data_IF_913815195641
#
_entry.id   IF_913815195641
#
_cell.length_a   1.000
_cell.length_b   1.000
_cell.length_c   1.000
_cell.angle_alpha   90.00
_cell.angle_beta   90.00
_cell.angle_gamma   90.00
#
_symmetry.space_group_name_H-M   'P 1'
#
loop_
_entity.id
_entity.type
_entity.pdbx_description
1 polymer ?
#
# COMPACT_ATOMS: atom_id res chain seq x y z
N UNK A 1 -19.04 -0.40 2.10
CA UNK A 1 -17.97 0.44 1.93
C UNK A 1 -17.83 1.38 1.27
N UNK A 2 -16.72 0.90 0.20
CA UNK A 2 -15.78 1.25 -1.07
C UNK A 2 -16.50 2.58 -1.89
N UNK A 3 -17.73 2.28 -2.33
CA UNK A 3 -18.82 2.96 -2.99
C UNK A 3 -18.72 4.76 -1.96
N UNK A 4 -19.46 4.66 -0.89
CA UNK A 4 -19.99 5.76 -0.03
C UNK A 4 -18.14 6.05 0.38
N UNK A 5 -17.22 5.67 0.45
CA UNK A 5 -15.78 6.50 0.77
C UNK A 5 -15.42 6.82 -0.85
N UNK A 6 -15.45 6.14 -1.93
CA UNK A 6 -15.15 6.88 -2.85
C UNK A 6 -15.91 8.32 -3.44
N UNK A 7 -17.27 7.60 -3.37
CA UNK A 7 -18.26 9.17 -3.44
C UNK A 7 -17.55 10.28 -2.81
N UNK A 8 -17.37 9.95 -1.16
CA UNK A 8 -17.15 10.94 -0.56
C UNK A 8 -15.86 11.58 -0.61
N UNK A 9 -14.73 11.25 -1.36
CA UNK A 9 -13.62 11.27 -1.39
C UNK A 9 -13.84 13.02 -2.91
N UNK A 10 -15.08 12.33 -3.80
CA UNK A 10 -15.57 13.55 -4.92
C UNK A 10 -15.81 14.50 -4.15
N UNK A 11 -16.95 14.23 -3.01
CA UNK A 11 -18.19 14.88 -2.62
C UNK A 11 -17.39 16.03 -1.72
N UNK A 12 -16.23 16.26 -1.00
CA UNK A 12 -15.95 16.97 -0.21
C UNK A 12 -14.84 17.90 -1.17
N UNK A 13 -14.53 17.80 -2.84
CA UNK A 13 -14.00 18.57 -3.19
C UNK A 13 -15.04 19.43 -4.24
N UNK A 14 -16.04 18.56 -4.48
CA UNK A 14 -17.04 19.15 -5.70
C UNK A 14 -18.40 19.17 -5.40
N UNK A 15 -19.34 19.92 -6.00
CA UNK A 15 -20.57 20.08 -5.74
C UNK A 15 -21.03 18.74 -5.89
N UNK A 16 -22.29 18.52 -5.19
CA UNK A 16 -23.09 16.82 -5.57
C UNK A 16 -24.07 17.00 -6.64
N UNK A 17 -23.99 16.22 -7.17
CA UNK A 17 -24.52 15.91 -8.36
C UNK A 17 -26.13 16.10 -8.35
N UNK A 18 -27.14 16.47 -9.10
CA UNK A 18 -28.38 16.88 -8.96
C UNK A 18 -28.77 15.02 -8.52
N UNK A 19 -29.73 15.00 -6.98
CA UNK A 19 -30.31 13.77 -6.39
C UNK A 19 -28.99 13.31 -5.41
N UNK A 20 -28.01 13.30 -5.43
CA UNK A 20 -26.91 13.21 -4.19
C UNK A 20 -27.17 14.10 -3.03
N UNK A 21 -27.39 13.27 -2.27
CA UNK A 21 -27.57 13.51 -0.73
C UNK A 21 -26.35 13.61 -0.44
N UNK A 22 -25.52 14.66 -0.14
CA UNK A 22 -24.15 14.34 1.08
C UNK A 22 -24.25 13.98 2.48
N UNK A 23 -25.39 13.93 2.81
CA UNK A 23 -25.62 13.30 4.42
C UNK A 23 -25.84 12.29 4.06
N UNK A 24 -26.27 11.29 3.02
CA UNK A 24 -26.82 10.39 2.90
C UNK A 24 -25.26 9.40 2.72
N UNK A 25 -24.65 9.98 2.25
CA UNK A 25 -23.23 9.24 1.54
C UNK A 25 -22.46 9.39 3.48
N UNK A 26 -22.38 10.27 3.89
CA UNK A 26 -21.56 10.42 4.84
C UNK A 26 -22.19 9.66 6.34
N UNK A 27 -23.83 9.53 6.54
CA UNK A 27 -24.10 8.62 7.36
C UNK A 27 -24.38 7.11 7.09
N UNK A 28 -23.80 6.42 5.96
CA UNK A 28 -23.79 5.59 5.33
C UNK A 28 -22.61 5.15 5.17
N UNK A 29 -21.76 5.85 5.56
CA UNK A 29 -20.06 5.69 5.22
C UNK A 29 -19.87 5.47 6.92
N UNK A 30 -20.19 6.63 7.93
CA UNK A 30 -20.12 6.33 9.24
C UNK A 30 -20.79 4.88 9.65
N UNK A 31 -21.79 4.33 9.30
CA UNK A 31 -22.28 3.06 9.59
C UNK A 31 -21.69 2.34 9.16
N UNK A 32 -20.85 1.89 8.02
CA UNK A 32 -19.81 0.66 7.09
C UNK A 32 -18.79 1.17 8.20
N UNK A 33 -18.24 2.12 8.09
CA UNK A 33 -16.70 2.30 8.83
C UNK A 33 -17.08 1.94 10.80
N UNK A 34 -17.76 1.91 11.32
CA UNK A 34 -17.82 1.46 12.38
C UNK A 34 -17.82 -0.05 12.54
N UNK A 35 -18.53 -0.85 11.52
CA UNK A 35 -18.79 -1.86 11.27
C UNK A 35 -17.36 -2.84 10.92
N UNK A 36 -16.37 -1.91 10.10
CA UNK A 36 -15.30 -2.54 9.37
C UNK A 36 -13.91 -2.18 10.56
N UNK A 37 -14.67 -1.41 11.32
CA UNK A 37 -13.43 -1.10 12.45
C UNK A 37 -12.77 0.10 12.17
N UNK A 38 -13.28 0.92 11.10
CA UNK A 38 -12.16 2.03 10.93
C UNK A 38 -12.85 3.23 11.45
N UNK A 39 -12.38 3.76 12.54
CA UNK A 39 -12.81 3.86 13.60
C UNK A 39 -12.73 5.99 13.31
N UNK A 40 -11.58 5.88 12.96
CA UNK A 40 -11.38 7.37 12.52
C UNK A 40 -11.69 7.90 11.55
N UNK A 41 -12.08 7.21 10.53
CA UNK A 41 -12.69 7.45 9.55
C UNK A 41 -14.59 7.53 9.90
N UNK A 42 -15.43 6.55 10.78
CA UNK A 42 -16.64 6.87 11.02
C UNK A 42 -16.31 7.66 12.50
N UNK A 43 -15.41 8.58 12.89
CA UNK A 43 -15.47 9.73 13.17
C UNK A 43 -15.55 11.16 12.76
N UNK A 44 -14.42 11.26 11.62
CA UNK A 44 -14.93 12.02 10.59
C UNK A 44 -16.01 12.30 9.75
N UNK A 45 -16.84 10.88 9.45
CA UNK A 45 -18.36 10.93 9.12
C UNK A 45 -19.00 12.07 9.56
N UNK A 46 -19.09 11.48 11.00
CA UNK A 46 -20.06 11.78 12.16
C UNK A 46 -19.79 14.25 12.34
N UNK A 47 -18.85 13.76 11.98
CA UNK A 47 -18.08 15.35 12.36
C UNK A 47 -18.54 15.74 11.62
N UNK A 48 -18.59 16.00 10.44
CA UNK A 48 -18.78 16.41 9.19
C UNK A 48 -20.65 16.70 8.99
N UNK A 49 -21.07 15.30 9.29
CA UNK A 49 -22.41 15.06 9.60
C UNK A 49 -22.96 16.73 10.22
N UNK A 50 -22.82 16.40 11.18
CA UNK A 50 -22.67 18.01 12.29
C UNK A 50 -23.05 19.40 11.39
N UNK A 51 -22.04 19.41 10.06
CA UNK A 51 -21.99 20.36 9.29
C UNK A 51 -23.72 20.30 7.99
N UNK A 52 -24.47 19.61 8.25
CA UNK A 52 -25.27 19.20 7.40
C UNK A 52 -26.68 18.97 8.21
N UNK A 53 -27.85 19.23 7.75
CA UNK A 53 -28.94 19.12 7.97
C UNK A 53 -29.68 17.73 8.47
N UNK A 54 -29.58 17.24 9.28
CA UNK A 54 -29.74 15.51 9.23
C UNK A 54 -31.73 15.05 9.21
N UNK A 55 -32.06 14.37 8.25
CA UNK A 55 -33.45 14.55 8.14
C UNK A 55 -34.03 13.92 9.89
N UNK A 56 -34.93 14.49 10.63
CA UNK A 56 -35.48 14.32 12.06
C UNK A 56 -35.83 12.58 12.41
N UNK A 57 -36.20 12.17 11.24
CA UNK A 57 -36.25 10.47 11.81
C UNK A 57 -34.70 10.12 11.66
N UNK A 58 -33.88 10.25 11.76
CA UNK A 58 -32.19 10.01 11.68
C UNK A 58 -31.55 10.39 12.87
N UNK A 59 -31.95 11.54 13.45
CA UNK A 59 -31.27 12.08 14.58
C UNK A 59 -30.83 11.24 15.68
N UNK A 60 -32.03 10.76 15.85
CA UNK A 60 -31.47 9.60 17.59
C UNK A 60 -30.58 8.32 16.68
N UNK A 61 -30.64 7.98 15.77
CA UNK A 61 -29.73 6.87 15.11
C UNK A 61 -28.27 7.86 15.25
N UNK A 62 -28.33 8.74 14.62
CA UNK A 62 -26.70 9.46 14.26
C UNK A 62 -26.20 9.61 15.97
N UNK A 63 -27.55 10.25 16.69
CA UNK A 63 -26.40 10.67 17.91
C UNK A 63 -25.91 9.64 18.87
N UNK A 64 -26.95 8.13 19.07
CA UNK A 64 -26.43 7.19 19.67
C UNK A 64 -24.71 6.22 18.71
N UNK A 65 -25.06 6.40 17.34
CA UNK A 65 -24.11 6.27 16.38
C UNK A 65 -22.49 7.24 17.02
N UNK A 66 -22.61 8.27 17.12
CA UNK A 66 -21.76 9.66 17.83
C UNK A 66 -21.29 9.00 18.99
N UNK A 67 -22.21 8.70 20.03
CA UNK A 67 -21.92 7.91 21.74
C UNK A 67 -21.28 7.01 21.55
N UNK A 68 -21.23 5.92 20.59
CA UNK A 68 -20.84 4.70 20.30
C UNK A 68 -19.53 4.56 19.38
N UNK A 69 -19.43 5.66 19.19
CA UNK A 69 -17.77 6.02 17.84
C UNK A 69 -16.77 6.72 19.24
N UNK A 70 -17.72 7.18 20.28
CA UNK A 70 -16.45 8.48 20.93
C UNK A 70 -15.74 7.07 21.94
N UNK A 71 -16.00 6.03 22.45
CA UNK A 71 -15.87 4.96 23.36
C UNK A 71 -14.43 4.60 22.70
N UNK A 72 -14.26 4.15 21.23
CA UNK A 72 -13.42 3.39 20.43
C UNK A 72 -12.33 3.76 20.51
N UNK A 73 -11.13 3.01 20.26
CA UNK A 73 -9.58 3.79 19.65
C UNK A 73 -9.94 5.00 18.47
N UNK A 74 -8.53 5.59 18.36
CA UNK A 74 -8.83 6.61 17.61
C UNK A 74 -8.10 5.98 16.00
N UNK A 75 -8.41 4.89 15.67
CA UNK A 75 -7.75 4.08 14.71
C UNK A 75 -7.94 3.34 13.82
N UNK A 76 -8.05 3.86 12.78
CA UNK A 76 -8.35 2.57 11.55
C UNK A 76 -7.89 0.85 11.13
N UNK A 77 -8.72 0.04 10.81
CA UNK A 77 -8.35 -1.12 10.71
C UNK A 77 -7.32 -1.07 9.66
N UNK A 78 -5.76 -1.52 9.52
CA UNK A 78 -5.30 -1.22 8.18
C UNK A 78 -5.00 -2.03 7.50
N UNK A 79 -6.25 -3.28 7.54
CA UNK A 79 -6.43 -4.24 6.62
C UNK A 79 -6.98 -3.28 5.57
N UNK A 80 -7.55 -2.59 5.72
CA UNK A 80 -8.66 -1.40 4.99
C UNK A 80 -7.71 -0.29 3.98
N UNK A 81 -6.82 -0.25 4.66
CA UNK A 81 -5.69 1.23 4.05
C UNK A 81 -5.47 0.42 3.07
N UNK A 82 -5.39 1.45 1.73
CA UNK A 82 -5.15 0.92 0.47
C UNK A 82 -3.67 1.00 -0.08
N UNK A 83 -2.89 0.10 -0.59
CA UNK A 83 -1.37 0.13 -1.12
C UNK A 83 -1.68 1.14 -2.25
N UNK A 84 -0.65 1.77 -2.69
CA UNK A 84 -0.04 2.47 -3.69
C UNK A 84 -0.02 1.54 -4.84
N UNK A 85 -0.42 1.19 -5.93
CA UNK A 85 0.20 0.46 -6.62
C UNK A 85 1.81 0.66 -7.13
N UNK A 86 1.67 1.84 -7.49
CA UNK A 86 3.22 2.66 -7.44
C UNK A 86 4.54 2.34 -7.24
N UNK A 87 3.87 2.95 -5.74
CA UNK A 87 5.29 3.33 -4.69
C UNK A 87 5.24 2.65 -3.79
N UNK A 88 3.97 1.21 -3.28
CA UNK A 88 4.15 0.53 -2.08
C UNK A 88 3.73 1.38 -0.83
N UNK A 89 3.47 2.92 -0.91
CA UNK A 89 2.89 3.55 0.08
C UNK A 89 1.41 3.21 0.60
N UNK A 90 1.57 2.94 2.22
CA UNK A 90 -0.17 3.13 2.64
C UNK A 90 -0.58 4.29 2.85
N UNK A 91 -1.84 3.97 2.11
CA UNK A 91 -2.29 5.82 1.97
C UNK A 91 -3.72 5.45 3.15
N UNK A 92 -4.24 6.79 4.11
CA UNK A 92 -4.99 6.62 4.77
C UNK A 92 -6.52 6.30 3.85
N UNK A 93 -7.74 6.31 4.49
CA UNK A 93 -8.69 5.46 4.14
C UNK A 93 -9.40 6.46 3.15
N UNK A 94 -9.52 8.28 3.36
CA UNK A 94 -10.12 9.31 2.55
C UNK A 94 -8.61 10.43 2.89
N UNK A 95 -8.49 11.01 1.26
CA UNK A 95 -7.29 11.52 1.22
C UNK A 95 -8.15 13.01 1.25
N UNK A 96 -8.04 14.16 1.56
CA UNK A 96 -8.67 15.26 1.37
C UNK A 96 -8.01 16.35 -0.33
N UNK A 97 -7.07 15.82 -0.87
CA UNK A 97 -6.42 16.24 -2.25
C UNK A 97 -6.99 15.31 -2.94
N UNK A 98 -7.91 13.80 -3.42
CA UNK A 98 -8.79 13.42 -3.78
C UNK A 98 -7.88 11.72 -4.03
N UNK A 99 -8.99 11.49 -4.89
CA UNK A 99 -8.79 9.83 -5.29
C UNK A 99 -7.29 9.20 -5.69
N UNK A 100 -6.10 9.75 -4.88
CA UNK A 100 -4.06 10.03 -4.83
C UNK A 100 -3.92 9.18 -4.43
N UNK A 101 -2.78 8.82 -4.61
CA UNK A 101 -1.74 8.65 -3.14
C UNK A 101 -0.55 10.10 -2.95
N UNK A 102 -0.60 9.61 -1.65
CA UNK A 102 -0.37 10.94 -1.11
C UNK A 102 1.35 11.43 -0.98
N UNK A 103 2.21 10.13 -1.22
CA UNK A 103 3.29 10.29 -1.84
C UNK A 103 4.27 10.87 -2.62
N UNK A 104 3.78 9.07 -3.66
CA UNK A 104 3.40 9.63 -5.43
C UNK A 104 2.73 10.42 -6.23
N UNK A 105 1.69 10.75 -5.20
CA UNK A 105 0.42 11.40 -6.56
C UNK A 105 -0.40 10.75 -7.43
N UNK A 106 -0.27 8.78 -7.88
CA UNK A 106 -0.38 8.49 -8.27
C UNK A 106 -2.15 8.24 -8.16
N UNK A 107 -2.49 8.18 -9.30
CA UNK A 107 -4.81 8.60 -9.36
C UNK A 107 -5.04 6.84 -9.05
N UNK A 108 -5.51 6.59 -8.10
CA UNK A 108 -5.92 5.38 -7.83
C UNK A 108 -7.64 5.50 -9.20
N UNK A 109 -7.19 4.41 -10.08
CA UNK A 109 -8.13 4.01 -10.91
C UNK A 109 -8.75 3.31 -10.34
N UNK A 110 -9.98 3.04 -9.91
CA UNK A 110 -11.37 1.83 -9.46
C UNK A 110 -11.84 1.13 -9.94
N UNK A 111 -12.07 0.12 -9.70
CA UNK A 111 -13.43 -1.33 -10.58
C UNK A 111 -14.67 0.02 -9.92
N UNK A 112 -15.81 0.00 -11.07
CA UNK A 112 -16.95 0.52 -10.76
C UNK A 112 -17.91 -0.75 -10.70
N UNK A 113 -17.39 -2.20 -9.98
CA UNK A 113 -18.08 -2.97 -9.81
C UNK A 113 -17.78 -3.52 -7.99
N UNK A 114 -16.42 -3.22 -7.63
CA UNK A 114 -16.04 -2.93 -5.96
C UNK A 114 -15.85 -1.84 -5.64
N UNK A 115 -15.45 -0.78 -6.28
CA UNK A 115 -14.56 0.42 -5.72
C UNK A 115 -13.22 0.23 -5.39
N UNK A 116 -12.84 -0.95 -5.33
CA UNK A 116 -11.51 -1.24 -4.72
C UNK A 116 -10.45 -0.85 -6.44
N UNK A 117 -9.10 -0.10 -5.14
CA UNK A 117 -8.03 0.33 -6.46
C UNK A 117 -7.51 -0.93 -7.18
N UNK A 118 -7.25 -0.59 -8.54
CA UNK A 118 -6.92 -1.24 -9.50
C UNK A 118 -5.61 -1.49 -9.34
N UNK A 119 -4.71 -2.83 -9.95
CA UNK A 119 -3.58 -2.90 -10.06
C UNK A 119 -2.99 -2.26 -11.12
N UNK A 120 -3.34 -1.12 -11.40
CA UNK A 120 -2.86 -0.01 -13.10
C UNK A 120 -1.86 0.83 -12.49
N UNK A 121 -0.53 0.99 -13.12
CA UNK A 121 0.39 1.74 -13.29
C UNK A 121 0.28 2.33 -14.60
N UNK A 122 -0.13 3.46 -14.74
CA UNK A 122 0.48 4.16 -16.15
C UNK A 122 1.79 4.38 -16.19
N UNK A 123 2.21 3.86 -17.27
CA UNK A 123 3.63 4.59 -18.00
C UNK A 123 3.62 5.37 -19.15
N UNK A 124 4.40 5.72 -19.25
CA UNK A 124 4.87 6.67 -20.91
C UNK A 124 5.79 6.36 -21.44
N UNK A 125 5.41 5.61 -23.06
CA UNK A 125 6.76 4.73 -23.63
C UNK A 125 8.13 5.96 -23.85
N UNK A 126 9.06 5.73 -23.89
CA UNK A 126 10.01 6.53 -24.27
C UNK A 126 9.54 7.38 -25.45
N UNK A 127 10.11 8.60 -26.20
CA UNK A 127 9.97 9.64 -26.82
C UNK A 127 10.58 8.75 -28.52
N UNK A 128 11.20 7.99 -28.34
CA UNK A 128 11.64 7.51 -29.63
C UNK A 128 10.80 5.85 -29.92
N UNK A 129 9.70 5.28 -29.18
CA UNK A 129 9.06 4.58 -29.16
C UNK A 129 7.70 5.27 -30.16
N UNK A 130 7.31 4.42 -31.04
CA UNK A 130 6.09 4.66 -31.75
C UNK A 130 5.13 4.20 -30.69
N UNK A 131 3.55 5.01 -30.66
CA UNK A 131 2.66 3.98 -29.98
C UNK A 131 2.01 2.70 -30.75
N UNK A 132 2.53 2.04 -32.05
CA UNK A 132 2.42 0.99 -32.82
C UNK A 132 3.63 0.49 -32.58
N UNK A 133 5.17 0.41 -31.96
CA UNK A 133 5.75 -0.36 -31.63
C UNK A 133 5.69 -0.74 -30.29
N UNK A 134 5.28 0.52 -29.54
CA UNK A 134 5.12 0.07 -27.74
C UNK A 134 3.43 -0.96 -28.12
N UNK A 135 2.77 -0.74 -28.45
CA UNK A 135 1.71 -1.79 -28.82
C UNK A 135 2.16 -3.28 -29.03
N UNK A 136 2.98 -3.26 -29.88
CA UNK A 136 3.99 -4.61 -30.58
C UNK A 136 4.33 -5.48 -29.29
N UNK A 137 5.18 -4.72 -28.77
CA UNK A 137 6.11 -4.79 -27.54
C UNK A 137 5.62 -5.46 -26.39
N UNK A 138 4.00 -4.58 -26.18
CA UNK A 138 3.61 -4.68 -24.78
C UNK A 138 2.54 -6.74 -25.28
N UNK A 139 2.48 -6.88 -26.81
CA UNK A 139 2.01 -7.98 -26.98
C UNK A 139 2.58 -9.25 -27.29
N UNK A 140 4.35 -9.11 -27.32
CA UNK A 140 5.41 -9.96 -27.22
C UNK A 140 5.31 -10.85 -26.10
N UNK A 141 5.55 -12.04 -26.61
CA UNK A 141 6.16 -12.99 -25.09
C UNK A 141 6.93 -12.35 -24.38
N UNK A 142 7.74 -12.61 -23.58
CA UNK A 142 8.90 -12.66 -22.82
C UNK A 142 9.87 -13.63 -23.09
N UNK A 143 11.03 -12.81 -23.25
CA UNK A 143 12.06 -13.85 -23.96
C UNK A 143 12.85 -14.61 -23.10
N UNK A 144 12.93 -15.53 -23.50
CA UNK A 144 13.24 -16.92 -22.19
C UNK A 144 14.16 -16.50 -21.50
N UNK A 145 13.98 -16.81 -20.21
CA UNK A 145 14.65 -16.21 -19.49
C UNK A 145 16.05 -16.93 -19.80
N UNK A 146 17.70 -16.32 -20.01
CA UNK A 146 18.40 -17.13 -20.61
C UNK A 146 19.04 -17.26 -19.25
N UNK A 147 19.40 -18.77 -19.63
CA UNK A 147 20.31 -19.80 -18.34
C UNK A 147 20.81 -18.75 -17.78
N UNK A 148 21.34 -18.71 -16.65
CA UNK A 148 22.36 -18.02 -16.01
C UNK A 148 23.63 -18.39 -16.25
N UNK A 149 24.71 -17.48 -17.01
CA UNK A 149 25.88 -17.66 -17.27
C UNK A 149 26.35 -18.87 -15.78
N UNK A 150 26.91 -20.15 -16.62
CA UNK A 150 27.44 -21.40 -15.60
C UNK A 150 28.61 -20.84 -14.62
N UNK A 151 29.32 -19.40 -14.74
CA UNK A 151 30.10 -19.43 -14.07
C UNK A 151 29.46 -18.26 -13.19
N UNK A 152 28.39 -17.84 -12.53
CA UNK A 152 27.58 -17.17 -11.45
C UNK A 152 27.42 -18.26 -10.71
N UNK A 153 26.82 -19.47 -11.30
CA UNK A 153 26.14 -20.52 -10.22
C UNK A 153 27.84 -21.36 -9.54
N UNK A 154 29.13 -21.45 -9.75
CA UNK A 154 29.62 -21.88 -9.22
C UNK A 154 30.30 -21.16 -7.78
N UNK A 155 29.70 -19.92 -7.32
CA UNK A 155 30.32 -18.80 -6.57
C UNK A 155 29.10 -19.37 -5.68
N UNK A 156 28.09 -19.12 -5.93
CA UNK A 156 26.95 -19.34 -5.23
C UNK A 156 26.43 -20.64 -4.25
N UNK A 157 26.75 -20.70 -2.88
CA UNK A 157 25.91 -21.74 -2.22
C UNK A 157 24.36 -21.80 -2.42
N UNK A 158 23.99 -20.97 -2.38
CA UNK A 158 22.47 -21.16 -2.75
C UNK A 158 21.85 -21.97 -4.00
N UNK A 159 21.79 -23.48 -3.64
CA UNK A 159 20.98 -24.59 -4.68
C UNK A 159 19.49 -24.58 -4.85
N UNK A 160 18.95 -24.14 -6.13
CA UNK A 160 17.48 -24.37 -6.17
C UNK A 160 17.15 -25.75 -6.64
N UNK A 161 15.80 -26.40 -5.84
CA UNK A 161 15.50 -28.05 -6.36
C UNK A 161 13.81 -27.08 -6.91
N UNK A 162 13.65 -27.86 -8.20
CA UNK A 162 12.21 -27.67 -8.99
C UNK A 162 11.53 -28.84 -8.75
N UNK A 163 10.65 -28.95 -8.25
CA UNK A 163 9.40 -30.21 -8.18
C UNK A 163 8.57 -29.35 -9.29
N UNK A 164 7.50 -29.99 -9.72
CA UNK A 164 6.13 -29.58 -10.42
C UNK A 164 5.12 -28.53 -9.73
N UNK A 165 5.15 -28.74 -8.43
CA UNK A 165 4.41 -27.52 -7.62
C UNK A 165 5.36 -27.02 -6.34
N UNK A 166 6.52 -27.00 -6.44
CA UNK A 166 7.78 -26.90 -5.43
C UNK A 166 8.73 -26.56 -5.78
N UNK A 167 9.30 -25.03 -5.60
CA UNK A 167 9.85 -24.77 -5.43
C UNK A 167 10.69 -24.51 -4.46
N UNK A 168 11.95 -25.15 -3.96
CA UNK A 168 12.50 -25.31 -2.40
C UNK A 168 14.48 -24.55 -2.85
N UNK A 169 14.37 -23.98 -2.28
CA UNK A 169 15.80 -23.57 -2.24
C UNK A 169 16.67 -24.10 -1.04
N UNK A 170 17.77 -24.42 -0.71
CA UNK A 170 19.06 -25.52 0.10
C UNK A 170 20.21 -24.61 -0.67
N UNK A 171 20.84 -24.28 0.79
CA UNK A 171 22.16 -23.89 1.28
C UNK A 171 23.31 -24.98 1.17
N UNK A 172 23.49 -25.37 0.41
CA UNK A 172 24.49 -26.57 0.41
C UNK A 172 26.07 -25.81 0.22
N UNK A 173 26.32 -25.61 1.81
CA UNK A 173 27.55 -25.42 2.25
C UNK A 173 28.10 -25.75 3.35
N UNK A 174 29.20 -26.62 4.13
CA UNK A 174 29.09 -26.45 5.30
C UNK A 174 29.97 -25.03 6.43
N UNK A 175 28.92 -24.65 7.03
CA UNK A 175 29.10 -23.72 8.33
C UNK A 175 30.51 -22.83 7.90
N UNK A 176 31.59 -23.64 7.96
CA UNK A 176 33.00 -23.44 8.25
C UNK A 176 33.68 -22.85 6.80
N UNK A 177 32.96 -23.12 5.90
CA UNK A 177 33.50 -22.56 4.59
C UNK A 177 33.04 -21.39 4.12
N UNK A 178 32.39 -20.47 5.08
CA UNK A 178 31.54 -18.96 4.97
C UNK A 178 32.33 -17.93 5.94
N UNK A 179 33.46 -18.84 6.98
CA UNK A 179 34.21 -17.84 7.48
C UNK A 179 35.28 -17.00 6.59
N UNK A 180 35.72 -18.13 5.32
CA UNK A 180 37.03 -17.86 4.10
C UNK A 180 36.89 -16.64 2.93
N UNK A 181 35.36 -16.53 2.78
CA UNK A 181 34.87 -15.86 2.23
C UNK A 181 33.61 -14.80 2.01
N UNK A 182 34.05 -14.35 3.19
CA UNK A 182 33.41 -12.86 3.19
C UNK A 182 33.99 -11.84 1.95
N UNK A 183 33.48 -11.12 1.34
CA UNK A 183 34.05 -10.13 0.20
C UNK A 183 33.88 -9.10 1.06
N UNK A 184 35.35 -8.59 1.88
CA UNK A 184 35.78 -7.71 2.55
C UNK A 184 35.61 -6.06 2.05
N UNK A 185 35.00 -6.12 0.87
CA UNK A 185 34.93 -4.79 0.36
C UNK A 185 33.48 -4.45 -0.09
N UNK A 186 32.67 -5.08 0.15
CA UNK A 186 30.87 -5.05 0.36
C UNK A 186 30.70 -3.88 1.03
N UNK A 187 30.22 -2.67 0.56
CA UNK A 187 29.79 -1.16 1.32
C UNK A 187 29.11 -1.87 2.72
N UNK A 188 28.31 -2.72 2.95
CA UNK A 188 27.41 -3.24 3.95
C UNK A 188 28.47 -4.16 5.20
N UNK A 189 28.93 -4.93 4.30
CA UNK A 189 30.41 -5.61 5.19
C UNK A 189 31.44 -4.86 5.79
N UNK A 190 31.22 -3.68 5.31
CA UNK A 190 32.22 -2.38 5.63
C UNK A 190 31.96 -1.72 7.24
N UNK A 191 30.37 -1.07 6.51
CA UNK A 191 29.32 -0.76 7.81
C UNK A 191 29.26 -1.56 8.87
N UNK A 192 28.78 -3.13 8.87
CA UNK A 192 29.21 -4.01 10.23
C UNK A 192 30.32 -4.00 10.43
N UNK A 193 31.19 -4.08 10.19
CA UNK A 193 32.99 -4.00 10.55
C UNK A 193 33.11 -3.25 11.34
N UNK A 194 32.61 -1.84 11.00
CA UNK A 194 32.90 -0.29 11.42
C UNK A 194 32.19 -0.14 13.14
N UNK A 195 30.96 -0.93 12.50
CA UNK A 195 30.07 -0.92 13.89
C UNK A 195 30.45 -1.60 15.24
N UNK A 196 31.43 -2.75 14.90
CA UNK A 196 32.10 -3.79 16.19
C UNK A 196 33.15 -3.41 16.52
N UNK A 197 33.82 -2.46 15.53
CA UNK A 197 35.08 -1.87 16.31
C UNK A 197 34.94 -0.83 17.48
N UNK A 198 33.22 0.26 17.19
CA UNK A 198 33.33 0.97 18.09
C UNK A 198 32.74 0.41 19.43
N UNK A 199 32.16 -0.76 19.33
CA UNK A 199 31.80 -1.16 20.54
C UNK A 199 33.13 -1.52 21.78
N UNK A 200 34.26 -1.56 21.63
CA UNK A 200 35.40 -1.70 22.32
C UNK A 200 36.42 -0.30 23.37
N UNK A 201 35.55 0.85 22.91
CA UNK A 201 36.08 1.61 23.35
C UNK A 201 35.04 2.70 24.23
N UNK A 202 34.09 2.50 24.61
CA UNK A 202 33.76 3.13 25.95
C UNK A 202 33.47 2.85 27.40
N UNK A 203 34.43 2.22 28.28
CA UNK A 203 34.63 1.69 29.31
C UNK A 203 35.83 2.50 29.69
N UNK A 204 35.67 4.04 30.17
CA UNK A 204 36.48 4.58 31.04
C UNK A 204 36.40 6.21 31.35
N UNK A 205 36.08 6.67 32.42
CA UNK A 205 35.92 7.89 32.96
C UNK A 205 34.34 8.97 33.32
N UNK A 206 34.23 9.04 34.50
CA UNK A 206 34.19 10.09 35.32
C UNK A 206 32.46 10.13 35.22
#
# INVERSE_FOLDING_TARGET
FNIARYLLSWLLRDEAPFGISKTYCLFALAKQAKSLRANKLARFALEKLTQFKVPNGWQEQVDVFALSIRGRPFTDAEELMPSCFRCQTTNPLLNQNGDRCTACAHPFARSFASFEPLPLVRFVPERRISQEEALSLVRREAPPRQAARKEEQAANPWSGGEAPDVQTLSLAGDVEQMGAHMDIDDPFTKAMLDFDSDAGTHGQFR
#
